data_IF_737403522416
#
_entry.id   IF_737403522416
#
_cell.length_a   1.000
_cell.length_b   1.000
_cell.length_c   1.000
_cell.angle_alpha   90.00
_cell.angle_beta   90.00
_cell.angle_gamma   90.00
#
_symmetry.space_group_name_H-M   'P 1'
#
loop_
_entity.id
_entity.type
_entity.pdbx_description
1 polymer ?
#
# COMPACT_ATOMS: atom_id res chain seq x y z
N UNK A 1 19.72 3.72 -10.30
CA UNK A 1 18.52 4.26 -10.65
C UNK A 1 18.86 4.58 -12.47
N UNK A 2 19.60 4.64 -12.93
CA UNK A 2 19.70 5.11 -14.45
C UNK A 2 19.86 3.79 -15.19
N UNK A 3 20.93 2.78 -15.19
CA UNK A 3 20.33 1.28 -15.69
C UNK A 3 19.25 0.88 -15.56
N UNK A 4 18.62 0.62 -14.13
CA UNK A 4 17.04 0.21 -14.66
C UNK A 4 16.77 1.19 -15.57
N UNK A 5 16.05 2.42 -15.44
CA UNK A 5 15.06 3.10 -16.26
C UNK A 5 16.11 3.17 -18.19
N UNK A 6 17.45 2.98 -18.24
CA UNK A 6 17.88 2.80 -19.66
C UNK A 6 17.99 1.22 -19.83
N UNK A 7 17.54 0.45 -19.49
CA UNK A 7 18.44 -0.84 -19.54
C UNK A 7 16.96 -1.97 -20.69
N UNK A 8 15.62 -0.88 -20.65
CA UNK A 8 14.67 -1.57 -20.98
C UNK A 8 13.32 -2.40 -20.21
N UNK A 9 13.84 -2.45 -19.46
CA UNK A 9 13.07 -3.37 -18.20
C UNK A 9 12.21 -2.59 -17.60
N UNK A 10 11.71 -1.45 -17.62
CA UNK A 10 10.45 -0.80 -17.78
C UNK A 10 9.26 -1.03 -19.16
N UNK A 11 10.04 -1.40 -19.95
CA UNK A 11 9.23 -1.69 -21.22
C UNK A 11 8.65 -0.47 -21.75
N UNK A 12 9.17 0.67 -21.41
CA UNK A 12 8.34 2.11 -22.04
C UNK A 12 7.09 2.28 -20.61
N UNK A 13 7.35 1.51 -19.87
CA UNK A 13 6.07 2.27 -18.70
C UNK A 13 6.44 3.11 -17.29
N UNK A 14 5.94 3.85 -16.74
CA UNK A 14 6.58 4.40 -15.79
C UNK A 14 6.73 3.44 -14.66
N UNK A 15 7.52 3.39 -13.74
CA UNK A 15 7.89 2.56 -12.67
C UNK A 15 7.02 3.45 -11.12
N UNK A 16 7.14 2.07 -11.16
CA UNK A 16 6.82 1.99 -8.85
C UNK A 16 7.92 2.31 -8.34
N UNK A 17 8.26 3.29 -7.40
CA UNK A 17 9.91 2.81 -6.98
C UNK A 17 9.35 2.78 -5.54
N UNK A 18 10.18 1.69 -4.99
CA UNK A 18 10.18 1.95 -3.87
C UNK A 18 11.61 2.64 -2.83
N UNK A 19 11.40 3.45 -1.58
CA UNK A 19 12.00 3.95 -0.72
C UNK A 19 11.95 3.11 0.27
N UNK A 20 13.11 3.10 1.01
CA UNK A 20 13.28 2.43 2.05
C UNK A 20 13.23 3.52 3.28
N UNK A 21 12.60 3.13 4.53
CA UNK A 21 11.81 3.93 5.89
C UNK A 21 12.47 3.24 6.87
N UNK A 22 12.40 1.95 7.33
CA UNK A 22 12.35 1.43 8.43
C UNK A 22 14.40 1.69 8.60
N UNK A 23 15.30 1.30 7.41
CA UNK A 23 16.73 0.99 7.53
C UNK A 23 17.44 1.95 6.92
N UNK A 24 17.01 2.95 6.54
CA UNK A 24 17.38 4.46 5.95
C UNK A 24 17.30 5.51 6.78
N UNK A 25 17.46 6.87 6.28
CA UNK A 25 16.96 8.05 6.62
C UNK A 25 15.98 8.76 5.58
N UNK A 26 15.30 9.80 5.77
CA UNK A 26 14.68 10.67 4.98
C UNK A 26 15.15 11.54 4.13
N UNK A 27 16.73 11.72 4.44
CA UNK A 27 17.57 12.40 3.59
C UNK A 27 18.09 11.62 2.03
N UNK A 28 18.41 10.15 2.23
CA UNK A 28 18.64 9.26 1.36
C UNK A 28 17.62 9.43 0.33
N UNK A 29 16.16 8.88 1.15
CA UNK A 29 15.13 9.12 -0.07
C UNK A 29 14.88 9.96 -0.50
N UNK A 30 14.55 11.38 -0.15
CA UNK A 30 14.72 12.17 -0.67
C UNK A 30 15.38 12.68 -1.39
N UNK A 31 16.75 12.41 -1.50
CA UNK A 31 17.75 12.75 -2.58
C UNK A 31 17.29 11.40 -4.10
N UNK A 32 17.07 10.58 -3.46
CA UNK A 32 16.92 8.97 -4.64
C UNK A 32 15.91 9.85 -5.36
N UNK A 33 14.61 10.39 -4.56
CA UNK A 33 13.34 10.99 -5.48
C UNK A 33 13.62 12.22 -6.24
N UNK A 34 14.27 13.32 -5.36
CA UNK A 34 14.88 14.22 -6.45
C UNK A 34 15.40 13.94 -7.83
N UNK A 35 16.55 12.82 -7.53
CA UNK A 35 17.60 12.50 -8.32
C UNK A 35 16.76 12.09 -9.77
N UNK A 36 15.27 11.17 -9.24
CA UNK A 36 14.64 10.31 -10.31
C UNK A 36 13.61 11.50 -11.19
N UNK A 37 13.68 12.52 -10.51
CA UNK A 37 12.36 13.65 -10.98
C UNK A 37 13.38 14.17 -11.55
N UNK A 38 14.82 14.86 -11.42
CA UNK A 38 15.80 15.46 -12.21
C UNK A 38 16.09 15.17 -13.47
N UNK A 39 16.19 13.80 -13.62
CA UNK A 39 16.41 12.89 -14.97
C UNK A 39 15.71 12.48 -15.85
N UNK A 40 14.52 13.24 -15.55
CA UNK A 40 12.92 13.44 -16.19
C UNK A 40 12.54 11.93 -16.42
N UNK A 41 12.52 10.85 -15.26
CA UNK A 41 12.67 9.76 -15.37
C UNK A 41 10.85 9.11 -15.10
N UNK A 42 10.37 8.41 -15.82
CA UNK A 42 9.08 8.45 -15.86
C UNK A 42 8.56 6.69 -14.69
N UNK A 43 7.94 7.77 -13.24
CA UNK A 43 7.14 7.31 -12.45
C UNK A 43 5.40 7.63 -11.69
N UNK A 44 5.32 6.59 -11.48
CA UNK A 44 4.08 6.19 -11.04
C UNK A 44 3.80 7.10 -9.49
N UNK A 45 4.37 6.96 -9.21
CA UNK A 45 4.36 7.23 -7.42
C UNK A 45 5.94 6.45 -6.71
N UNK A 46 5.95 7.46 -5.40
CA UNK A 46 7.19 6.82 -4.69
C UNK A 46 6.56 5.89 -3.67
N UNK A 47 6.78 4.52 -3.08
CA UNK A 47 6.49 3.40 -2.06
C UNK A 47 6.93 3.90 -0.96
N UNK A 48 6.81 4.12 0.33
CA UNK A 48 7.99 4.29 1.32
C UNK A 48 7.73 3.04 2.46
N UNK A 49 9.04 1.93 2.59
CA UNK A 49 8.86 0.83 3.05
C UNK A 49 8.20 0.10 3.10
N UNK A 50 8.32 -1.19 3.44
CA UNK A 50 8.12 -2.48 2.88
C UNK A 50 7.56 -3.61 4.44
N UNK A 51 6.13 -4.08 4.37
CA UNK A 51 5.61 -4.90 5.29
C UNK A 51 5.84 -4.54 7.13
N UNK A 52 5.76 -3.01 6.62
CA UNK A 52 5.77 -2.59 8.20
C UNK A 52 4.78 -3.14 9.41
N UNK A 53 3.81 -3.36 9.15
CA UNK A 53 3.03 -4.02 10.25
C UNK A 53 3.28 -5.45 10.09
N UNK A 54 3.72 -6.69 9.33
CA UNK A 54 4.15 -7.69 9.43
C UNK A 54 5.63 -7.80 10.20
N UNK A 55 6.31 -6.67 10.27
CA UNK A 55 7.42 -6.15 11.10
C UNK A 55 7.41 -6.50 12.24
N UNK A 56 5.80 -5.84 12.91
CA UNK A 56 4.82 -5.59 14.26
C UNK A 56 5.41 -4.08 14.26
N UNK A 57 6.35 -3.07 14.03
CA UNK A 57 6.38 -2.02 13.98
C UNK A 57 5.28 -1.19 14.49
N UNK A 58 4.89 -0.65 15.76
CA UNK A 58 4.25 0.30 16.10
C UNK A 58 3.42 1.21 15.00
N UNK A 59 1.78 1.22 14.69
CA UNK A 59 1.50 1.91 13.89
C UNK A 59 1.89 3.35 14.04
N UNK A 60 1.88 4.18 15.18
CA UNK A 60 2.28 5.45 15.69
C UNK A 60 3.94 5.83 15.35
N UNK A 61 4.87 4.89 15.31
CA UNK A 61 6.00 4.93 15.04
C UNK A 61 6.61 5.25 13.93
N UNK A 62 6.01 3.96 13.13
CA UNK A 62 5.98 4.23 11.81
C UNK A 62 5.48 5.45 10.89
N UNK A 63 4.39 5.63 11.75
CA UNK A 63 3.54 6.84 11.16
C UNK A 63 4.33 8.03 11.51
N UNK A 64 5.49 8.16 12.41
CA UNK A 64 6.73 9.28 12.35
C UNK A 64 7.56 9.24 11.72
N UNK A 65 7.69 8.20 11.16
CA UNK A 65 8.70 7.86 10.03
C UNK A 65 8.01 8.17 8.40
N UNK A 66 6.59 7.61 8.68
CA UNK A 66 6.28 8.49 7.05
C UNK A 66 6.04 9.64 7.22
N UNK A 67 5.31 10.46 8.44
CA UNK A 67 5.35 12.20 8.19
C UNK A 67 7.03 12.95 8.00
N UNK A 68 7.95 12.26 8.61
CA UNK A 68 9.36 12.83 8.17
C UNK A 68 9.86 12.58 6.90
N UNK A 69 9.59 11.84 5.95
CA UNK A 69 9.59 11.17 5.09
C UNK A 69 9.07 12.08 4.30
N UNK A 70 7.75 12.10 3.86
CA UNK A 70 6.81 12.93 3.51
C UNK A 70 7.56 14.60 3.43
N UNK A 71 7.65 14.93 4.74
CA UNK A 71 8.36 16.79 4.79
C UNK A 71 9.65 16.44 3.85
N UNK A 72 10.56 15.26 4.41
CA UNK A 72 11.92 15.73 3.78
C UNK A 72 11.95 15.52 1.82
N UNK A 73 11.02 14.74 0.95
CA UNK A 73 10.87 14.38 -0.04
C UNK A 73 10.01 16.03 -0.57
N UNK A 74 8.70 16.00 -0.42
CA UNK A 74 8.38 17.30 -0.03
C UNK A 74 8.84 18.61 -0.40
N UNK A 75 9.78 18.37 0.46
CA UNK A 75 11.23 20.19 0.27
C UNK A 75 12.06 19.50 -0.87
N UNK A 76 12.01 19.08 -1.47
CA UNK A 76 13.29 18.63 -3.07
C UNK A 76 12.00 18.42 -4.04
N UNK A 77 10.58 17.47 -3.71
CA UNK A 77 9.86 17.37 -4.79
C UNK A 77 8.72 17.69 -4.83
N UNK A 78 8.19 19.01 -4.48
CA UNK A 78 6.98 18.93 -3.89
C UNK A 78 5.41 18.19 -4.64
N UNK A 79 5.58 17.66 -5.52
CA UNK A 79 4.89 17.06 -6.63
C UNK A 79 5.19 15.49 -6.52
N UNK A 80 5.55 14.77 -5.63
CA UNK A 80 5.96 13.40 -5.99
C UNK A 80 4.88 12.89 -4.87
N UNK A 81 4.18 11.73 -5.74
CA UNK A 81 3.58 11.13 -5.09
C UNK A 81 3.64 10.15 -4.40
N UNK A 82 3.42 10.22 -2.69
CA UNK A 82 3.82 8.99 -1.83
C UNK A 82 2.87 8.15 -1.68
N UNK A 83 2.97 7.02 -0.95
CA UNK A 83 2.22 5.78 -0.96
C UNK A 83 3.13 4.66 0.05
N UNK A 84 2.50 4.14 0.19
CA UNK A 84 2.54 2.65 0.90
C UNK A 84 2.06 2.96 2.61
N UNK A 85 2.90 1.97 3.40
CA UNK A 85 3.96 1.08 3.23
C UNK A 85 2.80 -0.47 2.44
N UNK A 86 3.48 -1.20 1.40
CA UNK A 86 3.24 -2.15 1.18
C UNK A 86 2.97 -3.11 2.66
N UNK A 87 1.30 -3.13 2.81
CA UNK A 87 1.27 -3.79 3.91
C UNK A 87 1.30 -5.78 3.73
N UNK A 88 1.52 -5.99 4.73
CA UNK A 88 1.63 -7.43 4.54
C UNK A 88 -0.14 -8.34 3.54
N UNK A 89 0.64 -9.60 3.25
CA UNK A 89 -0.33 -10.38 2.36
C UNK A 89 -1.70 -10.63 3.83
N UNK A 90 -2.06 -10.36 4.27
CA UNK A 90 -3.43 -10.71 5.18
C UNK A 90 -4.33 -10.41 4.91
N UNK A 91 -5.58 -11.42 5.32
CA UNK A 91 -6.98 -11.36 4.73
C UNK A 91 -7.59 -10.31 5.52
N UNK A 92 -7.42 -9.91 7.13
CA UNK A 92 -7.62 -9.23 7.91
C UNK A 92 -6.45 -8.28 8.15
N UNK A 93 -6.67 -7.13 8.81
CA UNK A 93 -6.15 -6.17 9.38
C UNK A 93 -5.43 -6.62 10.45
N UNK A 94 -3.59 -6.42 10.19
CA UNK A 94 -2.99 -6.85 11.45
C UNK A 94 -3.60 -6.18 12.69
N UNK A 95 -3.29 -6.90 14.14
CA UNK A 95 -3.72 -6.40 15.37
C UNK A 95 -2.32 -6.39 16.18
N UNK A 96 -1.98 -5.10 16.80
CA UNK A 96 -1.12 -5.04 17.69
C UNK A 96 -1.62 -4.71 19.50
N UNK A 97 -0.24 -4.72 20.12
CA UNK A 97 -1.18 -4.43 21.49
C UNK A 97 -2.14 -3.00 21.59
N UNK A 98 -2.84 -2.67 22.34
CA UNK A 98 -4.09 -1.93 22.45
C UNK A 98 -3.32 -0.54 22.59
N UNK A 99 -3.27 0.82 22.07
CA UNK A 99 -3.07 1.91 22.37
C UNK A 99 -3.65 2.43 24.12
N UNK A 100 -3.67 3.50 24.42
CA UNK A 100 -4.54 4.11 25.20
C UNK A 100 -6.14 4.32 25.10
N UNK A 101 -6.18 3.82 24.04
CA UNK A 101 -7.62 4.43 23.65
C UNK A 101 -8.64 2.68 23.50
N UNK A 102 -7.68 1.43 23.51
CA UNK A 102 -7.86 -0.03 23.41
C UNK A 102 -8.02 -0.38 21.82
N UNK A 103 -7.50 0.59 21.11
CA UNK A 103 -7.58 0.60 19.65
C UNK A 103 -6.11 -1.05 19.18
N UNK A 104 -6.48 -2.07 18.80
CA UNK A 104 -5.56 -2.85 18.08
C UNK A 104 -5.32 -2.45 16.84
N UNK A 105 -6.09 -2.17 16.05
CA UNK A 105 -5.84 -2.08 14.31
C UNK A 105 -4.30 -1.05 14.11
N UNK A 106 -3.92 -1.87 13.21
CA UNK A 106 -2.69 -1.27 12.49
C UNK A 106 -3.06 -0.39 12.09
N UNK A 107 -3.53 -0.47 10.78
CA UNK A 107 -4.05 0.24 9.38
C UNK A 107 -4.26 1.47 10.50
N UNK A 108 -5.71 1.23 11.01
CA UNK A 108 -6.81 2.67 11.57
C UNK A 108 -6.04 3.16 12.54
N UNK A 109 -5.08 2.97 13.17
CA UNK A 109 -4.07 3.64 13.89
C UNK A 109 -3.18 4.33 13.20
N UNK A 110 -2.37 3.94 12.28
CA UNK A 110 -1.84 4.67 10.72
C UNK A 110 -2.05 5.76 10.37
N UNK A 111 -3.66 5.41 9.84
CA UNK A 111 -4.57 6.57 8.92
C UNK A 111 -4.61 7.53 10.60
N UNK A 112 -5.04 6.85 11.06
CA UNK A 112 -5.73 8.41 12.44
C UNK A 112 -4.35 9.22 12.77
N UNK A 113 -2.95 8.45 12.95
CA UNK A 113 -1.94 9.19 13.26
C UNK A 113 -1.65 10.45 12.07
N UNK A 114 -1.52 9.71 10.69
CA UNK A 114 -1.26 10.82 9.52
C UNK A 114 -2.35 11.86 9.53
N UNK A 115 -3.90 11.54 10.07
CA UNK A 115 -4.61 12.30 10.01
C UNK A 115 -4.64 13.54 11.65
N UNK A 116 -4.12 13.16 12.70
CA UNK A 116 -3.85 14.10 13.45
C UNK A 116 -2.42 15.30 13.14
N UNK A 117 -1.53 14.71 12.45
CA UNK A 117 -0.53 15.56 11.87
C UNK A 117 -0.28 16.09 10.65
N UNK A 118 -1.64 15.82 10.24
CA UNK A 118 -2.07 16.66 8.90
C UNK A 118 -1.12 15.61 7.77
N UNK A 119 -0.67 14.90 7.40
CA UNK A 119 0.25 14.15 6.42
C UNK A 119 -0.89 13.42 5.64
N UNK A 120 -2.20 13.13 5.87
CA UNK A 120 -2.92 12.12 5.15
C UNK A 120 -3.19 11.95 3.70
N UNK A 121 -3.02 14.17 3.32
CA UNK A 121 -2.46 14.06 1.57
C UNK A 121 -1.32 13.15 1.40
N UNK A 122 -0.47 13.11 2.17
CA UNK A 122 0.88 12.32 1.18
C UNK A 122 0.56 11.44 1.06
N UNK A 123 0.27 10.65 1.71
CA UNK A 123 -0.66 9.00 1.55
C UNK A 123 -1.16 9.06 0.31
N UNK A 124 -1.44 9.25 -1.10
CA UNK A 124 -1.50 9.20 -2.55
C UNK A 124 -1.96 8.24 -2.87
N UNK A 125 -1.64 7.39 -2.38
CA UNK A 125 -1.98 5.53 -2.90
C UNK A 125 -1.85 4.52 -1.57
N UNK A 126 -2.24 3.76 -1.76
CA UNK A 126 -2.10 2.13 -0.69
C UNK A 126 -2.46 1.17 -1.54
N UNK A 127 -0.63 0.61 -0.32
CA UNK A 127 -0.14 -1.06 -1.31
C UNK A 127 -0.74 -2.16 -0.53
N UNK A 128 -0.89 -2.93 -0.97
CA UNK A 128 -0.99 -4.36 -0.12
C UNK A 128 -0.39 -5.57 -0.91
N UNK A 129 -0.41 -6.76 0.13
CA UNK A 129 0.21 -7.92 -0.98
C UNK A 129 -1.33 -8.83 -0.82
N UNK A 130 -1.45 -9.65 -1.92
CA UNK A 130 -2.29 -10.69 -1.65
C UNK A 130 -2.04 -11.67 -2.70
N UNK A 131 -1.66 -12.78 -1.75
CA UNK A 131 -1.38 -13.85 -2.49
C UNK A 131 -2.34 -15.63 -2.41
N UNK A 132 -3.17 -15.50 -3.30
CA UNK A 132 -4.15 -16.63 -3.43
C UNK A 132 -3.20 -18.01 -3.84
N UNK A 133 -3.41 -17.96 -2.03
CA UNK A 133 -2.49 -19.45 -1.85
C UNK A 133 -3.27 -20.56 -1.98
N UNK A 134 -3.48 -21.68 -2.92
CA UNK A 134 -4.79 -22.91 -2.89
C UNK A 134 -3.96 -23.55 -1.96
N UNK A 135 -5.27 -23.83 -0.78
CA UNK A 135 -5.05 -24.89 0.14
C UNK A 135 -5.47 -26.21 -0.78
N UNK A 136 -4.28 -27.02 -0.57
CA UNK A 136 -4.82 -28.00 -1.37
C UNK A 136 -4.77 -28.54 -2.58
N UNK A 137 -4.49 -27.68 -3.72
CA UNK A 137 -4.26 -27.59 -4.93
C UNK A 137 -5.84 -27.84 -5.74
N UNK A 138 -6.95 -27.31 -4.76
CA UNK A 138 -8.91 -27.05 -5.28
C UNK A 138 -9.14 -25.62 -5.31
N UNK A 139 -9.26 -24.73 -6.00
CA UNK A 139 -10.46 -23.86 -5.70
C UNK A 139 -9.39 -22.44 -5.28
N UNK A 140 -9.13 -21.75 -5.77
CA UNK A 140 -8.70 -20.20 -5.50
C UNK A 140 -9.26 -20.03 -4.01
N UNK A 141 -8.85 -19.68 -2.73
CA UNK A 141 -9.45 -18.90 -1.81
C UNK A 141 -10.74 -18.05 -2.55
N UNK A 142 -12.21 -18.67 -1.44
CA UNK A 142 -12.98 -17.79 -1.31
C UNK A 142 -13.19 -15.83 -1.84
N UNK A 143 -11.90 -15.71 -1.23
CA UNK A 143 -11.09 -14.40 -0.87
C UNK A 143 -10.31 -13.44 -1.87
N UNK A 144 -10.71 -14.23 -2.81
CA UNK A 144 -10.02 -13.38 -4.41
C UNK A 144 -11.06 -12.45 -4.26
N UNK A 145 -10.70 -11.21 -4.45
CA UNK A 145 -11.57 -10.47 -5.02
C UNK A 145 -12.42 -10.38 -6.20
N UNK A 146 -11.57 -10.68 -7.27
CA UNK A 146 -11.85 -10.80 -8.82
C UNK A 146 -13.23 -11.83 -9.00
N UNK A 147 -13.30 -12.66 -8.22
CA UNK A 147 -14.67 -14.02 -8.40
C UNK A 147 -15.89 -13.02 -7.97
N UNK A 148 -16.23 -12.44 -6.70
CA UNK A 148 -17.23 -11.85 -5.95
C UNK A 148 -17.73 -11.04 -7.19
N UNK A 149 -16.98 -10.84 -7.95
CA UNK A 149 -17.86 -9.79 -9.02
C UNK A 149 -18.86 -10.33 -10.11
N UNK A 150 -18.03 -11.49 -10.32
CA UNK A 150 -19.04 -12.64 -11.09
C UNK A 150 -20.14 -13.50 -11.13
N UNK A 151 -20.23 -13.47 -9.89
CA UNK A 151 -21.00 -14.82 -9.62
C UNK A 151 -22.20 -14.04 -8.06
N UNK A 152 -23.88 -13.61 -8.50
CA UNK A 152 -24.48 -13.27 -7.89
C UNK A 152 -25.13 -14.84 -6.68
N UNK A 153 -24.86 -14.09 -5.82
CA UNK A 153 -25.16 -14.92 -4.20
C UNK A 153 -26.39 -16.25 -4.47
N UNK A 154 -26.21 -17.76 -4.47
CA UNK A 154 -26.59 -18.67 -4.37
C UNK A 154 -28.12 -18.38 -3.55
N UNK A 155 -28.19 -17.32 -2.68
CA UNK A 155 -29.07 -17.66 -1.45
C UNK A 155 -30.11 -16.31 -1.85
N UNK A 156 -30.47 -16.34 -3.23
CA UNK A 156 -31.49 -15.83 -3.94
C UNK A 156 -32.74 -16.60 -3.82
N UNK A 157 -33.84 -16.18 -3.26
CA UNK A 157 -35.04 -17.34 -3.28
C UNK A 157 -35.83 -17.52 -4.59
N UNK A 158 -35.84 -18.43 -5.20
CA UNK A 158 -36.30 -18.22 -6.62
C UNK A 158 -37.81 -18.09 -6.54
N UNK A 159 -38.42 -16.41 -6.68
CA UNK A 159 -39.74 -16.67 -6.70
C UNK A 159 -40.34 -17.15 -8.28
N UNK A 160 -41.16 -18.48 -8.13
CA UNK A 160 -41.58 -19.02 -9.24
C UNK A 160 -42.71 -17.76 -9.51
N UNK A 161 -42.38 -17.58 -11.23
CA UNK A 161 -43.28 -17.27 -11.99
C UNK A 161 -43.77 -18.24 -13.31
N UNK A 162 -44.65 -19.15 -13.52
CA UNK A 162 -44.56 -19.84 -14.33
C UNK A 162 -45.28 -19.01 -15.67
N UNK A 163 -44.78 -19.51 -16.81
CA UNK A 163 -45.57 -19.30 -17.99
C UNK A 163 -46.08 -21.00 -18.60
N UNK A 164 -47.16 -21.74 -18.46
CA UNK A 164 -47.87 -22.73 -19.53
C UNK A 164 -48.41 -21.98 -20.96
N UNK A 165 -48.45 -22.38 -22.35
CA UNK A 165 -48.00 -21.99 -23.31
C UNK A 165 -49.31 -21.18 -24.14
#
# INVERSE_FOLDING_TARGET
>A
MDNFYTSGLTMGHQALVACAAIDDTPEDCANEVAYIHKRGYPVVGFEMGEECDGKHTMPEDYGAIYCQWADAIHKLTPDAKLGGPVFEGVDKDITLWADDQGRTSWLGRFIDYLKSHGHLRDLSFMSFEHYPFMVNGSSPPDDCPAERATHPSKDQPTSAFGYAP
#
